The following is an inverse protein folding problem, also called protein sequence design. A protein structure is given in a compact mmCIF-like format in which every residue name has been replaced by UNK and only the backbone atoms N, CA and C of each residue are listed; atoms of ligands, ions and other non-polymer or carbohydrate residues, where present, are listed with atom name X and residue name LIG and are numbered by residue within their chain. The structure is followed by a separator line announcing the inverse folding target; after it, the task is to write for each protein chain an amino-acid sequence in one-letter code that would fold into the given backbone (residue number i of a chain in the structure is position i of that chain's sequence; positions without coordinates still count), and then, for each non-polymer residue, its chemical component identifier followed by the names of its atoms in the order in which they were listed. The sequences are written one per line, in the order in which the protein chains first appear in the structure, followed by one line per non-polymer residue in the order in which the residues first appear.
data_IF_770232914945
#
_entry.id   IF_770232914945
#
_cell.length_a   1.000
_cell.length_b   1.000
_cell.length_c   1.000
_cell.angle_alpha   90.00
_cell.angle_beta   90.00
_cell.angle_gamma   90.00
#
_symmetry.space_group_name_H-M   'P 1'
#
loop_
_entity.id
_entity.type
_entity.pdbx_description
1 polymer ?
#
# COMPACT_ATOMS: atom_id res chain seq x y z
N UNK A 1 -1.09 28.55 -17.90
CA UNK A 1 -0.29 28.65 -16.79
C UNK A 1 -0.38 27.56 -15.80
N UNK A 2 0.69 26.34 -15.43
CA UNK A 2 0.09 24.92 -14.66
C UNK A 2 0.24 25.69 -13.03
N UNK A 3 -0.98 25.20 -12.36
CA UNK A 3 -0.99 24.80 -11.15
C UNK A 3 -0.57 23.81 -10.07
N UNK A 4 -0.18 24.33 -9.08
CA UNK A 4 0.37 23.27 -7.96
C UNK A 4 -0.53 22.02 -8.29
N UNK A 5 -0.02 21.15 -7.91
CA UNK A 5 -0.81 19.71 -8.00
C UNK A 5 -1.33 19.28 -6.85
N UNK A 6 -2.36 19.05 -6.88
CA UNK A 6 -3.21 18.83 -5.22
C UNK A 6 -3.55 16.91 -5.01
N UNK A 7 -3.24 16.52 -3.78
CA UNK A 7 -3.66 15.49 -3.13
C UNK A 7 -5.66 15.46 -3.54
N UNK A 8 -5.77 14.29 -4.00
CA UNK A 8 -7.68 14.12 -3.53
C UNK A 8 -7.93 12.69 -2.85
N UNK A 9 -8.06 13.07 -1.34
CA UNK A 9 -8.14 12.12 -0.58
C UNK A 9 -9.99 11.24 -0.77
N UNK A 10 -10.02 9.80 -0.62
CA UNK A 10 -11.51 9.64 -0.45
C UNK A 10 -12.22 10.23 0.17
N UNK A 11 -13.91 10.79 -0.35
CA UNK A 11 -14.71 11.77 0.32
C UNK A 11 -15.05 10.49 1.68
N UNK A 12 -14.73 9.57 2.05
CA UNK A 12 -15.24 9.03 3.27
C UNK A 12 -14.04 7.37 3.64
N UNK A 13 -13.85 7.46 4.93
CA UNK A 13 -13.09 5.83 4.90
C UNK A 13 -13.30 4.98 4.33
N UNK A 14 -11.96 3.98 4.20
CA UNK A 14 -11.41 3.31 3.16
C UNK A 14 -11.30 2.17 4.00
N UNK A 15 -11.33 1.04 3.52
CA UNK A 15 -10.36 -0.37 4.67
C UNK A 15 -9.24 -0.13 4.70
N UNK A 16 -8.46 -0.16 5.60
CA UNK A 16 -7.24 -0.23 5.99
C UNK A 16 -6.42 -1.41 5.64
N UNK A 17 -5.73 -1.70 4.83
CA UNK A 17 -5.50 -3.17 4.61
C UNK A 17 -4.34 -3.10 4.00
N UNK A 18 -3.53 -4.24 3.57
CA UNK A 18 -2.32 -4.14 2.58
C UNK A 18 -2.62 -5.95 2.30
N UNK A 19 -2.33 -6.06 0.77
CA UNK A 19 -2.48 -6.85 0.25
C UNK A 19 -1.31 -7.24 -0.82
N UNK A 20 -1.30 -8.39 -1.27
CA UNK A 20 -0.02 -8.81 -1.94
C UNK A 20 -0.44 -8.53 -2.89
N UNK A 21 0.15 -8.41 -4.02
CA UNK A 21 0.10 -8.56 -5.36
C UNK A 21 0.34 -9.63 -6.02
N UNK A 22 -0.54 -9.72 -6.91
CA UNK A 22 -0.97 -11.38 -7.81
C UNK A 22 0.12 -11.64 -8.51
N UNK A 23 0.78 -12.46 -9.27
CA UNK A 23 2.12 -12.71 -9.66
C UNK A 23 1.50 -11.60 -11.47
N UNK A 24 0.75 -11.51 -11.96
CA UNK A 24 0.30 -10.34 -13.06
C UNK A 24 0.66 -9.47 -12.34
N UNK A 25 0.01 -8.85 -11.51
CA UNK A 25 -0.21 -7.26 -11.08
C UNK A 25 1.33 -6.95 -10.56
N UNK A 26 2.36 -8.00 -10.69
CA UNK A 26 3.51 -7.69 -9.66
C UNK A 26 4.85 -7.25 -10.64
N UNK A 27 4.59 -7.86 -12.35
CA UNK A 27 5.59 -7.78 -13.26
C UNK A 27 6.02 -6.22 -13.10
N UNK A 28 7.44 -6.87 -13.16
CA UNK A 28 8.61 -5.46 -13.29
C UNK A 28 7.92 -4.73 -14.72
N UNK A 29 8.13 -5.61 -15.86
CA UNK A 29 7.67 -4.39 -16.49
C UNK A 29 6.35 -3.62 -16.43
N UNK A 30 5.24 -3.96 -15.15
CA UNK A 30 4.27 -2.63 -15.34
C UNK A 30 4.80 -1.77 -14.34
N UNK A 31 6.28 -1.76 -13.85
CA UNK A 31 6.17 -0.87 -12.65
C UNK A 31 6.61 0.59 -13.34
N UNK A 32 5.12 1.38 -14.06
CA UNK A 32 5.65 2.87 -14.06
C UNK A 32 4.12 3.18 -14.27
N UNK A 33 4.26 4.70 -14.08
CA UNK A 33 2.63 5.10 -14.75
C UNK A 33 2.58 4.94 -15.83
N UNK A 34 1.14 4.80 -16.51
CA UNK A 34 0.77 4.92 -17.58
C UNK A 34 0.14 5.96 -18.20
N UNK A 35 0.83 6.93 -19.26
CA UNK A 35 0.28 7.98 -18.85
C UNK A 35 -0.83 8.30 -20.29
N UNK A 36 -1.92 8.47 -19.93
CA UNK A 36 -2.86 8.51 -21.11
C UNK A 36 -3.44 10.25 -20.74
N UNK A 37 -3.90 10.42 -21.88
CA UNK A 37 -4.40 11.79 -22.32
C UNK A 37 -6.31 11.33 -22.89
N UNK A 38 -6.81 12.30 -22.39
CA UNK A 38 -8.55 12.17 -23.16
C UNK A 38 -8.80 13.04 -23.48
N UNK A 39 -9.24 13.51 -24.50
CA UNK A 39 -9.51 15.20 -25.43
C UNK A 39 -11.30 15.29 -25.64
N UNK A 40 -12.06 16.19 -24.91
CA UNK A 40 -13.41 15.99 -25.04
C UNK A 40 -13.35 17.32 -25.73
N UNK A 41 -14.57 16.88 -26.54
CA UNK A 41 -15.36 18.50 -27.30
C UNK A 41 -15.87 19.25 -26.41
N UNK A 42 -16.20 20.38 -26.95
CA UNK A 42 -16.73 21.69 -26.45
C UNK A 42 -18.29 21.03 -26.50
N UNK A 43 -18.82 20.51 -26.04
CA UNK A 43 -20.35 19.91 -26.08
C UNK A 43 -20.71 21.68 -25.48
N UNK A 44 -21.90 22.07 -26.55
CA UNK A 44 -22.00 23.37 -26.02
C UNK A 44 -23.35 23.32 -24.90
N UNK A 45 -22.88 23.05 -23.60
CA UNK A 45 -23.88 23.20 -22.47
C UNK A 45 -23.98 24.72 -22.03
N UNK A 46 -24.50 25.32 -22.56
CA UNK A 46 -24.69 26.52 -22.09
C UNK A 46 -24.72 26.88 -20.67
N UNK A 47 -24.07 27.28 -20.16
CA UNK A 47 -24.81 28.29 -18.77
C UNK A 47 -25.04 27.39 -17.84
N UNK A 48 -24.44 26.59 -17.10
CA UNK A 48 -24.53 25.75 -15.86
C UNK A 48 -23.20 26.59 -15.40
N UNK A 49 -22.81 27.19 -14.89
CA UNK A 49 -21.20 27.88 -14.52
C UNK A 49 -20.71 26.87 -12.84
N UNK A 50 -20.73 25.68 -13.24
CA UNK A 50 -19.67 25.22 -12.30
C UNK A 50 -18.46 25.05 -12.54
N UNK A 51 -17.42 25.39 -11.81
CA UNK A 51 -15.89 25.12 -11.92
C UNK A 51 -15.87 23.75 -12.21
N UNK A 52 -15.20 23.16 -13.21
CA UNK A 52 -14.74 21.90 -13.81
C UNK A 52 -13.75 21.09 -12.69
N UNK A 53 -12.93 22.30 -12.21
CA UNK A 53 -11.69 21.85 -11.41
C UNK A 53 -12.84 21.23 -9.71
N UNK A 54 -13.70 22.47 -9.59
CA UNK A 54 -14.28 21.52 -8.44
C UNK A 54 -15.03 20.08 -9.04
N UNK A 55 -15.64 20.32 -9.62
CA UNK A 55 -16.43 19.04 -9.95
C UNK A 55 -15.76 17.58 -10.37
N UNK A 56 -14.75 17.88 -11.20
CA UNK A 56 -13.69 16.55 -10.90
C UNK A 56 -13.21 15.94 -9.37
N UNK A 57 -12.60 17.31 -8.83
CA UNK A 57 -12.32 17.13 -7.67
C UNK A 57 -13.31 16.07 -6.21
N UNK A 58 -14.92 16.62 -6.34
CA UNK A 58 -15.52 16.12 -5.81
C UNK A 58 -15.90 14.01 -6.17
N UNK A 59 -15.93 14.38 -8.06
CA UNK A 59 -16.03 13.42 -8.80
C UNK A 59 -15.06 12.14 -7.84
N UNK A 60 -13.70 12.57 -7.98
CA UNK A 60 -12.85 11.78 -7.83
C UNK A 60 -12.85 10.96 -6.48
N UNK A 61 -12.92 12.39 -5.71
CA UNK A 61 -13.39 11.84 -3.77
C UNK A 61 -13.87 10.76 -3.87
N UNK A 62 -15.46 10.69 -4.41
CA UNK A 62 -16.64 9.72 -4.16
C UNK A 62 -16.00 8.75 -4.81
N UNK A 63 -15.62 8.70 -6.12
CA UNK A 63 -15.11 7.55 -6.86
C UNK A 63 -14.30 6.51 -6.01
N UNK A 64 -13.45 7.33 -5.64
CA UNK A 64 -12.32 6.20 -4.83
C UNK A 64 -12.84 5.98 -3.32
N UNK A 65 -14.00 5.89 -2.81
CA UNK A 65 -14.59 5.16 -2.24
C UNK A 65 -14.49 3.79 -2.33
N UNK A 66 -15.18 3.53 -3.54
CA UNK A 66 -15.51 2.56 -4.29
C UNK A 66 -14.17 2.17 -4.82
N UNK A 67 -13.10 2.44 -4.97
CA UNK A 67 -11.90 1.95 -6.21
C UNK A 67 -10.22 2.67 -5.00
N UNK A 68 -10.58 2.29 -3.83
CA UNK A 68 -9.93 2.78 -3.06
C UNK A 68 -8.82 2.07 -3.00
N UNK A 69 -7.97 1.24 -3.55
CA UNK A 69 -7.22 0.43 -4.20
C UNK A 69 -6.48 1.53 -4.44
N UNK A 70 -7.00 2.88 -5.52
CA UNK A 70 -6.37 3.94 -6.44
C UNK A 70 -5.77 4.95 -5.27
N UNK A 71 -6.44 5.06 -4.44
CA UNK A 71 -5.63 6.06 -3.04
C UNK A 71 -4.37 5.28 -2.32
N UNK A 72 -4.14 4.30 -2.90
CA UNK A 72 -3.17 3.53 -1.82
C UNK A 72 -1.65 3.78 -1.94
N UNK A 73 -0.81 3.54 -1.61
CA UNK A 73 0.46 3.42 -2.12
C UNK A 73 1.55 1.46 -2.45
N UNK A 74 2.13 1.81 -3.31
CA UNK A 74 2.87 0.45 -3.27
C UNK A 74 4.16 0.55 -2.55
N UNK A 75 4.37 -0.96 -2.20
CA UNK A 75 5.87 -1.00 -1.40
C UNK A 75 6.17 -2.08 -1.23
N UNK A 76 7.70 -2.45 -1.82
CA UNK A 76 8.56 -3.53 -2.30
C UNK A 76 8.70 -4.25 -0.78
N UNK A 77 8.34 -5.76 -0.81
CA UNK A 77 8.85 -6.39 0.49
C UNK A 77 9.98 -7.46 0.13
N UNK A 78 10.30 -8.66 0.83
CA UNK A 78 11.13 -9.38 0.60
C UNK A 78 11.45 -10.28 -1.15
N UNK A 79 12.01 -10.20 -1.05
CA UNK A 79 12.41 -10.47 -3.21
C UNK A 79 11.48 -10.20 -3.77
N UNK A 80 11.47 -8.50 -3.63
CA UNK A 80 11.15 -7.28 -4.52
C UNK A 80 9.73 -7.30 -4.71
N UNK A 81 8.97 -8.55 -3.88
CA UNK A 81 7.02 -8.72 -3.99
C UNK A 81 6.46 -7.39 -3.95
N UNK A 82 5.58 -7.03 -4.70
CA UNK A 82 5.15 -5.76 -4.62
C UNK A 82 3.55 -5.89 -3.56
N UNK A 83 3.68 -4.79 -2.79
CA UNK A 83 2.57 -4.78 -1.89
C UNK A 83 1.33 -3.70 -2.19
N UNK A 84 0.36 -3.83 -2.00
CA UNK A 84 -0.23 -2.46 -1.95
C UNK A 84 -1.02 -1.86 -0.98
N UNK A 85 -0.43 -0.77 0.03
CA UNK A 85 -0.83 -0.21 1.35
C UNK A 85 -2.40 0.30 1.14
N UNK A 86 -3.40 0.24 1.41
CA UNK A 86 -4.40 1.18 1.41
C UNK A 86 -4.64 1.89 2.87
N UNK A 87 -3.78 2.76 3.43
CA UNK A 87 -3.50 3.82 3.94
C UNK A 87 -1.85 3.45 4.79
N UNK A 88 -1.51 4.60 5.50
CA UNK A 88 0.10 3.94 6.40
C UNK A 88 -0.07 3.35 7.71
N UNK A 89 -0.34 2.14 6.93
CA UNK A 89 0.02 1.39 8.48
C UNK A 89 1.68 0.54 8.28
N UNK A 90 2.71 0.94 8.94
CA UNK A 90 4.18 0.16 9.08
C UNK A 90 3.87 -1.63 9.67
N UNK A 91 2.56 -1.99 9.89
CA UNK A 91 2.18 -3.34 10.24
C UNK A 91 1.72 -4.54 9.18
N UNK A 92 2.18 -3.80 7.69
CA UNK A 92 2.37 -5.15 6.60
C UNK A 92 3.50 -5.89 7.07
N UNK A 93 4.17 -6.20 7.98
CA UNK A 93 5.30 -7.22 7.69
C UNK A 93 5.44 -8.49 8.94
N UNK A 94 4.21 -8.85 9.59
CA UNK A 94 4.39 -9.85 10.80
C UNK A 94 3.73 -11.27 9.86
N UNK A 95 2.57 -10.91 9.18
CA UNK A 95 1.84 -12.33 8.79
C UNK A 95 2.39 -12.80 7.63
N UNK A 96 3.34 -12.05 6.84
CA UNK A 96 3.88 -12.59 5.38
C UNK A 96 4.61 -13.69 5.54
N UNK A 97 5.26 -13.71 6.58
CA UNK A 97 6.21 -15.27 6.87
C UNK A 97 5.65 -16.73 6.86
N UNK A 98 4.24 -16.77 7.02
CA UNK A 98 2.88 -17.60 6.92
C UNK A 98 2.61 -17.94 5.89
N UNK A 99 2.62 -17.22 4.89
CA UNK A 99 1.69 -17.61 3.48
C UNK A 99 2.58 -17.91 2.41
N UNK A 100 3.59 -17.41 2.73
CA UNK A 100 4.65 -18.36 1.73
C UNK A 100 4.87 -19.46 1.52
N UNK A 101 4.98 -20.25 2.94
CA UNK A 101 4.77 -21.60 3.31
C UNK A 101 3.33 -22.50 3.11
N UNK A 102 2.45 -22.15 2.14
CA UNK A 102 1.54 -22.65 1.85
C UNK A 102 1.03 -23.08 0.38
N UNK A 103 2.05 -22.31 -0.33
CA UNK A 103 1.72 -21.90 -1.90
C UNK A 103 2.98 -22.98 -2.56
N UNK A 104 3.92 -23.28 -1.93
CA UNK A 104 4.99 -23.73 -2.76
C UNK A 104 5.60 -24.80 -2.13
N UNK A 105 5.56 -26.14 -2.64
CA UNK A 105 5.93 -27.42 -2.29
C UNK A 105 7.47 -27.71 -2.28
N UNK A 106 8.14 -26.44 -2.94
CA UNK A 106 9.82 -26.65 -3.37
C UNK A 106 10.04 -25.82 -2.66
N UNK A 107 9.72 -24.83 -1.43
CA UNK A 107 10.31 -23.82 -1.04
C UNK A 107 11.43 -24.15 0.13
N UNK A 108 11.02 -25.57 0.73
CA UNK A 108 11.78 -26.37 1.54
C UNK A 108 12.98 -26.39 1.07
N UNK A 109 13.20 -27.10 -0.87
CA UNK A 109 14.41 -27.60 -0.41
C UNK A 109 15.56 -26.61 -1.30
N UNK A 110 15.09 -25.05 -1.36
CA UNK A 110 16.04 -24.27 -1.79
C UNK A 110 16.53 -23.92 -0.86
N UNK A 111 15.92 -23.56 0.49
CA UNK A 111 17.17 -23.37 2.06
C UNK A 111 17.28 -24.89 2.16
N UNK A 112 18.72 -24.95 2.29
CA UNK A 112 19.52 -25.95 2.77
C UNK A 112 19.12 -25.94 4.06
N UNK A 113 19.05 -27.22 5.04
CA UNK A 113 19.11 -27.62 6.31
C UNK A 113 19.28 -26.20 6.87
N UNK A 114 18.16 -25.37 7.64
CA UNK A 114 18.20 -23.97 8.67
C UNK A 114 18.84 -24.88 9.67
N UNK A 115 19.98 -24.40 10.35
CA UNK A 115 20.73 -24.61 11.71
C UNK A 115 19.64 -24.32 12.48
N UNK A 116 19.46 -24.67 13.95
CA UNK A 116 18.34 -24.40 14.92
C UNK A 116 18.86 -23.24 15.45
N UNK A 117 17.94 -22.10 15.29
CA UNK A 117 18.66 -20.59 16.04
C UNK A 117 17.68 -21.69 17.67
N UNK A 118 19.21 -21.54 18.26
CA UNK A 118 18.61 -21.98 19.82
C UNK A 118 17.68 -21.07 20.69
N UNK A 119 16.86 -20.87 20.80
CA UNK A 119 15.74 -20.34 21.41
C UNK A 119 15.96 -19.57 22.69
N UNK A 120 16.63 -18.97 22.58
CA UNK A 120 16.89 -17.53 23.49
C UNK A 120 15.26 -16.73 24.18
N UNK A 121 14.38 -17.50 24.78
CA UNK A 121 13.48 -16.46 25.50
C UNK A 121 13.49 -15.36 25.89
N UNK A 122 13.39 -14.18 24.81
CA UNK A 122 13.63 -12.90 25.58
C UNK A 122 12.43 -12.44 26.65
N UNK A 123 13.18 -12.49 27.80
CA UNK A 123 12.28 -12.16 28.82
C UNK A 123 12.13 -10.76 28.96
N UNK A 124 10.98 -9.79 28.94
CA UNK A 124 11.39 -8.34 29.34
C UNK A 124 11.00 -8.36 30.77
N UNK A 125 11.91 -7.56 31.80
CA UNK A 125 11.31 -7.45 33.03
C UNK A 125 12.67 -6.82 33.38
N UNK A 126 13.26 -5.71 34.42
CA UNK A 126 13.40 -4.77 35.21
C UNK A 126 13.28 -3.66 34.95
N UNK A 127 12.33 -3.27 35.89
CA UNK A 127 12.53 -3.10 37.28
C UNK A 127 13.36 -1.42 37.17
N UNK A 128 12.65 -0.70 37.51
CA UNK A 128 12.90 0.85 37.59
C UNK A 128 13.19 0.62 39.76
N UNK A 129 14.62 0.95 39.64
CA UNK A 129 16.01 1.09 41.04
C UNK A 129 16.57 1.88 40.92
N UNK A 130 16.79 2.64 40.92
CA UNK A 130 18.16 3.52 41.11
C UNK A 130 18.56 3.71 42.51
N UNK A 131 19.09 2.78 42.75
CA UNK A 131 20.43 2.99 44.26
C UNK A 131 21.62 3.13 44.20
N UNK A 132 22.42 4.56 44.03
CA UNK A 132 23.98 4.93 43.96
C UNK A 132 24.54 4.16 45.48
N UNK A 133 25.31 3.56 45.04
CA UNK A 133 25.85 3.44 46.29
C UNK A 133 26.97 4.26 47.16
N UNK A 134 27.43 3.43 48.55
CA UNK A 134 28.36 3.80 49.03
C UNK A 134 28.30 2.41 49.90
#
# INVERSE_FOLDING_TARGET
RRQKPELVAPAKATPHECKLLSDIDDQEGLRFQIPVIQFYGNIGTGGRGRDPVKVIREALAKTLVFYYPFAGRLREGPARKLMSLMVNKWECNSEFHQHLSWTRPDFKQLMGPSKPRNGKHMKIGRDWGLGTGD
#
